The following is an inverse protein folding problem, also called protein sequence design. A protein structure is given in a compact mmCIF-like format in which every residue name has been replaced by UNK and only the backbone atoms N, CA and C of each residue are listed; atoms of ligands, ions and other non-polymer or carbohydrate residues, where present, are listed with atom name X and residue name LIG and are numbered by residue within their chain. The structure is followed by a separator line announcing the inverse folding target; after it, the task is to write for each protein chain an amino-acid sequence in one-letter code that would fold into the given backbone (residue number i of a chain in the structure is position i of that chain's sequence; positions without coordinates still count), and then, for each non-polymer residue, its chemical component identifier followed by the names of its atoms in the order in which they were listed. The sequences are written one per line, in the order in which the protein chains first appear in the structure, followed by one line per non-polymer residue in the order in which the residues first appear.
data_IF_969939015318
#
_entry.id   IF_969939015318
#
_cell.length_a   1.000
_cell.length_b   1.000
_cell.length_c   1.000
_cell.angle_alpha   90.00
_cell.angle_beta   90.00
_cell.angle_gamma   90.00
#
_symmetry.space_group_name_H-M   'P 1'
#
loop_
_entity.id
_entity.type
_entity.pdbx_description
1 polymer ?
#
# COMPACT_ATOMS: atom_id res chain seq x y z
N UNK A 1 -28.00 20.39 -12.67
CA UNK A 1 -27.08 20.84 -12.27
C UNK A 1 -27.78 21.02 -10.72
N UNK A 2 -26.34 21.10 -10.57
CA UNK A 2 -27.03 21.26 -8.61
C UNK A 2 -27.49 22.52 -8.37
N UNK A 3 -28.30 22.05 -7.12
CA UNK A 3 -28.88 23.16 -6.37
C UNK A 3 -28.74 23.94 -5.28
N UNK A 4 -27.90 23.49 -4.68
CA UNK A 4 -27.30 23.99 -3.33
C UNK A 4 -26.06 23.13 -3.52
N UNK A 5 -25.20 23.74 -1.97
CA UNK A 5 -23.98 23.81 -1.71
C UNK A 5 -24.10 22.27 -1.07
N UNK A 6 -24.72 21.52 -0.55
CA UNK A 6 -24.51 20.26 -0.36
C UNK A 6 -24.82 18.88 -1.77
N UNK A 7 -25.71 19.31 -2.62
CA UNK A 7 -25.44 19.05 -3.82
C UNK A 7 -23.97 19.11 -4.50
N UNK A 8 -23.63 20.33 -4.46
CA UNK A 8 -22.24 20.52 -5.17
C UNK A 8 -20.74 19.68 -4.42
N UNK A 9 -21.15 20.10 -3.39
CA UNK A 9 -20.06 18.46 -2.17
C UNK A 9 -20.03 17.51 -2.32
N UNK A 10 -21.70 16.49 -2.84
CA UNK A 10 -21.46 15.34 -3.05
C UNK A 10 -21.22 15.11 -4.43
N UNK A 11 -21.46 16.41 -5.60
CA UNK A 11 -20.88 16.18 -7.19
C UNK A 11 -18.91 16.08 -7.05
N UNK A 12 -18.71 17.05 -5.90
CA UNK A 12 -17.32 16.62 -6.21
C UNK A 12 -16.75 15.84 -5.18
N UNK A 13 -17.32 14.99 -4.23
CA UNK A 13 -16.81 13.79 -3.87
C UNK A 13 -16.81 12.59 -4.43
N UNK A 14 -18.08 12.60 -5.38
CA UNK A 14 -18.01 11.41 -6.30
C UNK A 14 -17.26 11.90 -7.51
N UNK A 15 -16.98 13.12 -8.17
CA UNK A 15 -15.82 13.14 -9.06
C UNK A 15 -14.53 12.43 -8.45
N UNK A 16 -14.37 13.25 -7.50
CA UNK A 16 -12.65 12.34 -6.58
C UNK A 16 -12.74 11.14 -6.68
N UNK A 17 -13.43 10.41 -6.20
CA UNK A 17 -13.49 8.66 -5.93
C UNK A 17 -13.54 8.11 -7.40
N UNK A 18 -14.29 8.83 -8.18
CA UNK A 18 -14.34 7.80 -9.29
C UNK A 18 -12.65 8.67 -10.24
N UNK A 19 -11.88 9.50 -10.26
CA UNK A 19 -10.78 9.28 -10.75
C UNK A 19 -9.88 8.90 -10.19
N UNK A 20 -9.72 8.33 -8.73
CA UNK A 20 -8.68 7.57 -7.94
C UNK A 20 -9.20 6.43 -8.15
N UNK A 21 -10.48 5.72 -8.30
CA UNK A 21 -11.04 4.58 -8.66
C UNK A 21 -10.61 3.80 -10.13
N UNK A 22 -10.44 4.58 -11.48
CA UNK A 22 -9.44 4.51 -12.60
C UNK A 22 -8.61 3.51 -12.17
N UNK A 23 -8.07 2.39 -12.98
CA UNK A 23 -7.16 1.85 -13.29
C UNK A 23 -5.59 2.38 -13.46
N UNK A 24 -5.70 3.34 -13.91
CA UNK A 24 -4.60 4.34 -14.37
C UNK A 24 -4.03 5.65 -13.59
N UNK A 25 -5.02 5.59 -11.95
CA UNK A 25 -5.10 5.96 -10.69
C UNK A 25 -3.27 6.42 -10.45
N UNK A 26 -3.01 7.53 -9.92
CA UNK A 26 -1.58 7.72 -10.09
C UNK A 26 -1.50 7.61 -8.53
N UNK A 27 -3.02 7.56 -7.41
CA UNK A 27 -2.93 7.51 -6.05
C UNK A 27 -2.33 5.62 -6.28
N UNK A 28 -3.14 5.19 -6.66
CA UNK A 28 -3.07 3.59 -6.74
C UNK A 28 -1.73 3.48 -7.15
N UNK A 29 -1.04 3.83 -8.05
CA UNK A 29 0.45 3.71 -8.72
C UNK A 29 1.29 3.84 -7.18
N UNK A 30 1.51 5.12 -6.67
CA UNK A 30 2.00 5.73 -5.55
C UNK A 30 1.83 4.66 -4.20
N UNK A 31 0.73 4.34 -3.88
CA UNK A 31 0.42 3.19 -2.97
C UNK A 31 1.01 2.30 -3.04
N UNK A 32 0.83 1.44 -3.99
CA UNK A 32 1.68 0.15 -4.70
C UNK A 32 2.74 0.38 -4.85
N UNK A 33 3.66 1.36 -5.10
CA UNK A 33 5.54 1.83 -4.81
C UNK A 33 5.78 1.92 -3.80
N UNK A 34 4.95 2.62 -3.20
CA UNK A 34 5.46 3.11 -1.68
C UNK A 34 5.94 1.82 -1.10
N UNK A 35 4.45 1.28 -0.60
CA UNK A 35 4.39 -1.03 -0.27
C UNK A 35 5.66 -1.10 -0.64
N UNK A 36 6.02 -1.61 -2.03
CA UNK A 36 6.96 -1.94 -3.03
C UNK A 36 8.26 -1.98 -2.12
N UNK A 37 8.81 -0.71 -2.13
CA UNK A 37 9.98 0.08 -1.70
C UNK A 37 10.15 -0.60 -0.44
N UNK A 38 9.18 -0.09 0.53
CA UNK A 38 9.04 -1.00 1.72
C UNK A 38 9.41 -2.21 2.26
N UNK A 39 9.18 -3.06 1.43
CA UNK A 39 9.19 -4.04 0.81
C UNK A 39 11.10 -4.14 0.91
N UNK A 40 11.47 -3.94 -0.33
CA UNK A 40 12.93 -3.82 -0.72
C UNK A 40 13.65 -2.84 0.65
N UNK A 41 13.43 -1.97 1.63
CA UNK A 41 14.05 -1.28 2.23
C UNK A 41 13.63 -2.25 3.67
N UNK A 42 12.79 -2.55 4.00
CA UNK A 42 12.54 -3.03 5.40
C UNK A 42 13.10 -4.99 5.86
N UNK A 43 12.51 -5.32 4.18
CA UNK A 43 12.17 -6.46 4.45
C UNK A 43 13.69 -7.21 3.89
N UNK A 44 13.70 -6.88 2.51
CA UNK A 44 15.29 -7.33 1.75
C UNK A 44 16.40 -6.98 2.19
N UNK A 45 16.14 -5.69 2.09
CA UNK A 45 17.63 -4.78 2.49
C UNK A 45 18.32 -5.15 4.24
N UNK A 46 17.07 -5.88 4.97
CA UNK A 46 17.75 -6.22 6.30
C UNK A 46 17.91 -7.61 6.52
N UNK A 47 17.87 -8.35 5.59
CA UNK A 47 17.79 -9.99 5.58
C UNK A 47 19.58 -9.85 4.88
N UNK A 48 20.41 -10.80 6.12
CA UNK A 48 21.40 -11.66 5.34
C UNK A 48 21.19 -12.99 5.16
N UNK A 49 20.64 -14.11 4.24
CA UNK A 49 20.64 -15.24 4.48
C UNK A 49 21.72 -16.23 5.08
N UNK A 50 21.60 -16.92 6.15
CA UNK A 50 22.44 -18.25 6.60
C UNK A 50 21.71 -19.06 6.26
N UNK A 51 20.74 -19.07 6.45
CA UNK A 51 19.67 -20.97 6.17
C UNK A 51 19.11 -20.99 4.41
N UNK A 52 17.97 -20.04 4.34
CA UNK A 52 17.28 -19.96 3.09
C UNK A 52 17.38 -18.34 2.40
N UNK A 53 17.42 -18.60 1.05
CA UNK A 53 16.84 -17.41 0.31
C UNK A 53 15.06 -17.01 0.01
N UNK A 54 14.92 -16.06 0.14
CA UNK A 54 13.62 -15.15 0.02
C UNK A 54 13.34 -15.19 -1.21
N UNK A 55 12.02 -15.52 -1.37
CA UNK A 55 11.48 -15.69 -2.70
C UNK A 55 11.05 -14.76 -3.55
N UNK A 56 11.39 -13.71 -2.95
CA UNK A 56 11.41 -11.95 -3.43
C UNK A 56 9.65 -11.86 -4.10
N UNK A 57 9.05 -12.47 -3.98
CA UNK A 57 7.53 -12.33 -4.37
C UNK A 57 6.35 -11.78 -3.26
N UNK A 58 7.02 -11.14 -2.28
CA UNK A 58 6.11 -10.68 -1.26
C UNK A 58 6.13 -8.81 -2.19
N UNK A 59 7.10 -8.29 -2.81
CA UNK A 59 7.14 -7.23 -3.42
C UNK A 59 6.20 -6.99 -4.58
N UNK A 60 5.75 -8.16 -5.05
CA UNK A 60 4.67 -8.30 -6.25
C UNK A 60 3.21 -8.49 -5.95
N UNK A 61 3.16 -8.81 -4.41
CA UNK A 61 1.86 -9.57 -4.19
C UNK A 61 1.14 -8.04 -3.42
N UNK A 62 1.05 -6.68 -3.75
CA UNK A 62 0.32 -5.57 -3.46
C UNK A 62 -1.17 -5.84 -4.65
N UNK A 63 -1.95 -5.41 -4.01
CA UNK A 63 -3.51 -4.77 -4.99
C UNK A 63 -3.87 -4.04 -3.90
N UNK A 64 -4.42 -3.42 -4.50
CA UNK A 64 -5.40 -1.57 -4.50
C UNK A 64 -7.11 -2.73 -4.65
N UNK A 65 -7.98 -2.06 -3.77
CA UNK A 65 -9.27 -2.26 -3.31
C UNK A 65 -10.29 -0.95 -3.34
N UNK A 66 -10.80 -0.66 -4.40
CA UNK A 66 -11.64 0.40 -4.99
C UNK A 66 -12.96 0.36 -3.36
N UNK A 67 -12.54 1.30 -2.83
CA UNK A 67 -13.67 1.46 -1.36
C UNK A 67 -14.81 2.35 -1.64
N UNK A 68 -15.84 2.17 -1.02
CA UNK A 68 -17.11 3.15 -1.23
C UNK A 68 -16.51 4.53 -0.88
N UNK A 69 -15.95 5.02 -0.31
CA UNK A 69 -15.18 6.30 -0.28
C UNK A 69 -13.43 6.89 -0.49
N UNK A 70 -12.77 5.54 -0.91
CA UNK A 70 -11.62 6.17 -1.39
C UNK A 70 -10.81 4.44 -1.87
N UNK A 71 -10.30 4.19 -1.60
CA UNK A 71 -8.87 2.87 -1.82
C UNK A 71 -8.52 2.47 -0.63
N UNK A 72 -8.41 1.16 -0.49
CA UNK A 72 -7.29 0.06 0.39
C UNK A 72 -6.20 -0.43 -0.50
N UNK A 73 -5.03 -0.53 0.57
CA UNK A 73 -3.83 -1.22 -0.09
C UNK A 73 -3.80 -2.63 0.25
N UNK A 74 -3.64 -3.69 0.35
CA UNK A 74 -3.20 -4.46 0.86
C UNK A 74 -2.12 -5.59 0.25
N UNK A 75 -1.38 -6.01 1.25
CA UNK A 75 -0.32 -7.24 0.52
C UNK A 75 -1.28 -8.67 0.38
N UNK A 76 -1.40 -9.49 -0.24
CA UNK A 76 -2.37 -10.81 -0.61
C UNK A 76 -1.43 -11.99 -0.67
N UNK A 77 -0.37 -12.04 0.16
CA UNK A 77 1.04 -12.90 -0.31
C UNK A 77 0.50 -14.08 0.60
N UNK A 78 0.21 -15.32 0.38
CA UNK A 78 -0.15 -16.12 1.10
C UNK A 78 0.92 -17.84 0.77
N UNK A 79 1.58 -17.82 2.01
CA UNK A 79 2.28 -19.39 1.93
C UNK A 79 1.52 -20.37 2.83
N UNK A 80 1.48 -21.63 2.19
CA UNK A 80 0.26 -22.51 2.85
C UNK A 80 -1.03 -22.19 3.68
N UNK A 81 -1.23 -21.40 2.75
CA UNK A 81 -2.52 -21.15 4.07
C UNK A 81 -2.26 -19.91 5.50
N UNK A 82 -0.70 -19.29 5.03
CA UNK A 82 -0.59 -18.22 6.26
C UNK A 82 -0.69 -16.90 5.15
N UNK A 83 -0.69 -15.99 5.76
CA UNK A 83 -0.90 -14.58 5.82
C UNK A 83 0.61 -14.32 5.64
N UNK A 84 1.54 -13.93 4.22
CA UNK A 84 2.97 -13.83 4.89
C UNK A 84 3.24 -12.46 5.04
N UNK A 85 2.45 -11.59 4.86
CA UNK A 85 2.78 -9.64 5.40
C UNK A 85 2.66 -9.65 6.78
N UNK A 86 1.43 -10.57 7.62
CA UNK A 86 0.87 -10.36 9.10
C UNK A 86 2.07 -11.13 9.73
N UNK A 87 2.57 -12.21 9.33
CA UNK A 87 4.35 -12.90 9.67
C UNK A 87 4.67 -12.17 9.29
N UNK A 88 5.54 -11.08 8.39
CA UNK A 88 6.39 -10.57 8.60
C UNK A 88 6.24 -9.14 9.46
N UNK A 89 4.86 -8.80 9.75
CA UNK A 89 4.57 -7.48 10.47
C UNK A 89 4.85 -7.73 11.95
N UNK A 90 4.66 -8.86 12.01
CA UNK A 90 3.94 -9.26 13.45
C UNK A 90 5.02 -10.01 13.76
N UNK A 91 6.02 -10.48 13.36
CA UNK A 91 7.27 -11.91 13.55
C UNK A 91 6.53 -12.76 14.49
N UNK A 92 5.32 -13.47 13.97
CA UNK A 92 4.35 -14.48 14.72
C UNK A 92 4.27 -15.46 13.47
N UNK A 93 4.58 -16.45 13.81
CA UNK A 93 4.35 -17.49 13.18
C UNK A 93 5.06 -17.93 11.96
N UNK A 94 6.53 -17.39 12.25
CA UNK A 94 7.43 -17.90 11.27
C UNK A 94 7.87 -19.44 11.70
N UNK A 95 8.44 -20.45 10.51
CA UNK A 95 9.13 -21.31 11.15
C UNK A 95 10.22 -21.93 11.28
N UNK A 96 10.95 -20.46 11.25
CA UNK A 96 12.23 -20.51 12.45
C UNK A 96 12.09 -19.05 13.58
N UNK A 97 11.65 -19.32 14.12
CA UNK A 97 11.08 -18.06 15.17
C UNK A 97 12.42 -17.59 15.60
N UNK A 98 12.92 -16.34 15.90
CA UNK A 98 14.07 -15.43 16.28
C UNK A 98 14.99 -16.06 17.70
N UNK A 99 14.58 -17.26 18.17
CA UNK A 99 14.78 -18.04 19.10
C UNK A 99 16.32 -18.35 19.15
N UNK A 100 17.08 -18.35 18.03
CA UNK A 100 18.21 -18.33 17.55
C UNK A 100 19.55 -17.04 17.71
N UNK A 101 18.80 -15.63 17.61
CA UNK A 101 19.58 -14.82 17.22
C UNK A 101 19.87 -14.42 15.73
N UNK A 102 19.53 -15.07 14.92
CA UNK A 102 19.58 -14.95 13.33
C UNK A 102 18.38 -14.02 12.60
N UNK A 103 17.91 -13.42 13.89
CA UNK A 103 17.20 -12.17 13.23
C UNK A 103 16.18 -12.58 11.80
N UNK A 104 15.52 -14.04 11.54
CA UNK A 104 14.51 -14.21 10.94
C UNK A 104 13.55 -13.73 11.20
N UNK A 105 12.81 -13.97 12.48
CA UNK A 105 11.47 -13.74 12.92
C UNK A 105 11.67 -12.74 13.72
N UNK A 106 12.09 -11.11 13.50
CA UNK A 106 11.96 -10.12 13.63
C UNK A 106 10.82 -9.58 13.41
N UNK A 107 10.00 -8.51 13.89
CA UNK A 107 8.82 -8.06 12.70
C UNK A 107 9.47 -6.62 12.19
N UNK A 108 8.78 -6.78 10.97
CA UNK A 108 9.47 -6.10 9.93
C UNK A 108 7.99 -5.08 10.11
N UNK A 109 7.91 -4.00 9.95
CA UNK A 109 6.23 -3.63 9.94
C UNK A 109 6.05 -2.51 8.73
N UNK A 110 6.25 -3.27 7.47
CA UNK A 110 6.05 -2.58 6.10
C UNK A 110 4.77 -2.70 6.12
N UNK A 111 3.67 -2.59 6.59
CA UNK A 111 2.60 -2.20 6.21
C UNK A 111 2.41 -0.54 7.05
N UNK A 112 2.73 -0.71 8.36
CA UNK A 112 2.93 0.56 9.13
C UNK A 112 3.48 1.51 8.40
N UNK A 113 4.69 1.05 8.25
CA UNK A 113 6.04 2.26 7.40
C UNK A 113 5.65 2.57 6.06
N UNK A 114 5.03 1.67 5.39
CA UNK A 114 4.15 2.27 3.71
C UNK A 114 3.03 3.32 4.80
N UNK A 115 1.96 2.70 5.65
CA UNK A 115 0.93 3.76 5.75
C UNK A 115 1.76 5.28 6.63
N UNK A 116 2.73 5.24 7.40
CA UNK A 116 3.70 6.20 7.63
C UNK A 116 3.64 7.09 6.37
N UNK A 117 4.47 6.46 5.29
CA UNK A 117 5.09 7.41 4.56
C UNK A 117 4.12 7.79 3.80
N UNK A 118 3.03 7.12 3.32
CA UNK A 118 1.74 8.13 2.39
C UNK A 118 1.11 9.25 3.35
N UNK A 119 1.71 9.62 4.41
CA UNK A 119 1.06 10.98 5.11
C UNK A 119 2.10 12.03 4.85
N UNK A 120 3.20 11.41 3.97
CA UNK A 120 3.87 12.74 3.71
C UNK A 120 3.42 13.70 2.44
N UNK A 121 2.77 13.84 2.27
CA UNK A 121 1.53 14.75 1.09
C UNK A 121 1.70 13.86 -0.25
N UNK A 122 2.51 12.78 -0.86
CA UNK A 122 2.47 12.42 -2.10
C UNK A 122 1.43 11.85 -2.80
N UNK A 123 0.12 11.64 -1.72
CA UNK A 123 -0.86 11.21 -2.18
C UNK A 123 -1.66 12.30 -2.11
N UNK A 124 -1.76 13.55 -2.11
CA UNK A 124 -2.18 14.68 -2.52
C UNK A 124 -1.80 15.28 -3.88
N UNK A 125 -0.60 15.07 -4.17
CA UNK A 125 0.21 15.55 -5.49
C UNK A 125 -0.54 14.50 -6.43
N UNK A 126 -0.54 13.36 -6.27
CA UNK A 126 -0.81 11.97 -7.42
C UNK A 126 -2.55 12.37 -7.28
N UNK A 127 -3.34 13.00 -6.15
CA UNK A 127 -5.03 13.15 -6.36
C UNK A 127 -4.88 14.02 -7.63
N UNK A 128 -4.02 15.34 -7.28
CA UNK A 128 -4.46 16.55 -8.31
C UNK A 128 -3.95 16.18 -9.75
N UNK A 129 -3.12 14.97 -9.44
CA UNK A 129 -2.54 14.72 -11.48
C UNK A 129 -4.11 14.10 -11.87
N UNK A 130 -4.47 13.00 -11.03
CA UNK A 130 -5.63 11.88 -11.14
C UNK A 130 -6.48 12.73 -12.04
N UNK A 131 -6.93 14.17 -11.23
CA UNK A 131 -8.21 15.62 -11.02
C UNK A 131 -7.85 15.99 -12.70
N UNK A 132 -6.18 16.65 -12.37
CA UNK A 132 -5.92 16.71 -13.84
C UNK A 132 -6.58 16.19 -15.14
N UNK A 133 -5.79 14.80 -14.77
CA UNK A 133 -6.05 14.02 -16.02
C UNK A 133 -8.04 13.85 -16.00
N UNK A 134 -8.70 14.25 -15.37
CA UNK A 134 -10.14 14.05 -15.70
C UNK A 134 -10.50 15.32 -16.48
N UNK A 135 -9.74 16.47 -16.52
CA UNK A 135 -10.52 17.72 -16.79
C UNK A 135 -10.91 18.84 -15.50
N UNK A 136 -10.46 18.56 -14.45
CA UNK A 136 -10.91 19.23 -13.08
C UNK A 136 -9.60 20.10 -12.76
N UNK A 137 -9.42 21.18 -12.76
CA UNK A 137 -8.70 22.27 -12.22
C UNK A 137 -8.64 22.46 -10.67
N UNK A 138 -7.14 22.18 -10.79
CA UNK A 138 -6.86 21.87 -9.29
C UNK A 138 -5.73 22.87 -8.62
N UNK A 139 -5.53 24.32 -9.80
CA UNK A 139 -4.62 25.28 -9.22
C UNK A 139 -4.99 26.19 -9.04
#
# INVERSE_FOLDING_TARGET
MAKNIKEIKAMVEQAVIQSIHKSSSNVKQIMTKTGQDHVEEDVYGTYTPLLYERTGKLKDAFITTNESNGISLDNIREDDGKDVAAVIETGQGYTYPDSYGYGYGKPRPVMKNTAETLKDGRLTAALKKDLKADGINTD
#
